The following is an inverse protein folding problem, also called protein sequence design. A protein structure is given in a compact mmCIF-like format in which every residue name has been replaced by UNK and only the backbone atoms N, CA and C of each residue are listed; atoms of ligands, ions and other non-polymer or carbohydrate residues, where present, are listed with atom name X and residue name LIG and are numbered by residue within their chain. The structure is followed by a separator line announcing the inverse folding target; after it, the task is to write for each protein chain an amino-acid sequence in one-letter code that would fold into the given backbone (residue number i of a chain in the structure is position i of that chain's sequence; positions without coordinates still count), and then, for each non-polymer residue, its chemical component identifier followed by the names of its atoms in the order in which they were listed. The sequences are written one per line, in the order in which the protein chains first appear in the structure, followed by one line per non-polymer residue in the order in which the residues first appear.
data_IF_145937193799
#
_entry.id   IF_145937193799
#
_cell.length_a   1.000
_cell.length_b   1.000
_cell.length_c   1.000
_cell.angle_alpha   90.00
_cell.angle_beta   90.00
_cell.angle_gamma   90.00
#
_symmetry.space_group_name_H-M   'P 1'
#
loop_
_entity.id
_entity.type
_entity.pdbx_description
1 polymer ?
#
# COMPACT_ATOMS: atom_id res chain seq x y z
N UNK A 1 8.59 -21.12 7.54
CA UNK A 1 7.83 -20.04 7.21
C UNK A 1 7.84 -18.69 7.66
N UNK A 2 8.71 -18.51 8.45
CA UNK A 2 9.31 -17.03 8.96
C UNK A 2 9.27 -15.58 7.85
N UNK A 3 10.19 -16.44 6.70
CA UNK A 3 10.51 -15.93 5.67
C UNK A 3 9.38 -15.02 4.72
N UNK A 4 8.26 -15.66 4.37
CA UNK A 4 7.54 -15.39 4.06
C UNK A 4 6.80 -14.12 4.33
N UNK A 5 6.59 -14.34 5.94
CA UNK A 5 6.40 -13.12 7.41
C UNK A 5 6.90 -12.01 7.00
N UNK A 6 8.15 -11.75 7.24
CA UNK A 6 9.29 -10.83 7.00
C UNK A 6 9.02 -10.02 5.18
N UNK A 7 9.02 -10.68 4.43
CA UNK A 7 8.21 -10.45 3.29
C UNK A 7 6.81 -9.67 3.02
N UNK A 8 6.13 -10.38 3.58
CA UNK A 8 4.49 -9.74 3.83
C UNK A 8 4.37 -8.75 4.44
N UNK A 9 5.29 -8.53 5.69
CA UNK A 9 5.32 -6.85 6.27
C UNK A 9 6.18 -5.96 5.45
N UNK A 10 7.08 -6.22 4.59
CA UNK A 10 7.77 -5.58 4.23
C UNK A 10 6.95 -5.05 3.05
N UNK A 11 6.01 -5.41 2.03
CA UNK A 11 5.29 -5.16 1.10
C UNK A 11 4.23 -4.99 1.72
N UNK A 12 3.66 -5.07 2.80
CA UNK A 12 2.72 -4.44 3.58
C UNK A 12 2.83 -2.81 3.70
N UNK A 13 3.76 -2.53 4.18
CA UNK A 13 4.77 -1.29 4.30
C UNK A 13 4.96 -0.04 3.13
N UNK A 14 5.59 -0.91 2.53
CA UNK A 14 5.72 -0.30 0.63
C UNK A 14 4.73 0.19 0.32
N UNK A 15 3.40 -1.01 0.21
CA UNK A 15 2.22 -0.83 -0.21
C UNK A 15 1.33 0.53 0.40
N UNK A 16 1.56 0.21 1.60
CA UNK A 16 0.66 1.21 2.31
C UNK A 16 1.61 2.52 2.16
N UNK A 17 2.66 2.81 2.41
CA UNK A 17 3.18 4.46 2.26
C UNK A 17 3.18 4.54 0.99
N UNK A 18 2.96 3.92 -0.07
CA UNK A 18 2.86 4.23 -1.57
C UNK A 18 1.38 4.63 -2.14
N UNK A 19 0.43 4.00 -1.57
CA UNK A 19 -1.43 4.12 -1.48
C UNK A 19 -1.51 5.34 -0.51
N UNK A 20 -1.14 5.57 0.60
CA UNK A 20 -1.22 6.94 1.36
C UNK A 20 -0.34 8.38 0.91
N UNK A 21 0.97 8.21 0.14
CA UNK A 21 1.07 8.78 -0.26
C UNK A 21 0.71 9.19 -1.40
N UNK A 22 -0.40 8.61 -2.67
CA UNK A 22 -1.03 8.74 -3.78
C UNK A 22 -2.01 9.24 -3.25
N UNK A 23 -2.91 8.72 -2.50
CA UNK A 23 -3.78 9.86 -1.42
C UNK A 23 -4.01 11.03 -0.95
N UNK A 24 -2.90 11.21 -0.07
CA UNK A 24 -2.67 12.15 0.51
C UNK A 24 -1.84 13.38 -0.62
N UNK A 25 -1.17 13.41 -1.65
CA UNK A 25 -0.79 14.09 -2.52
C UNK A 25 -0.42 13.53 -3.98
N UNK A 26 -1.62 13.48 -4.41
CA UNK A 26 -1.77 13.32 -5.74
C UNK A 26 -0.75 13.94 -6.73
N UNK A 27 -0.71 14.83 -6.36
CA UNK A 27 0.45 15.81 -6.97
C UNK A 27 1.61 15.10 -7.09
N UNK A 28 2.10 14.91 -6.10
CA UNK A 28 3.73 13.88 -6.12
C UNK A 28 3.66 12.82 -6.99
N UNK A 29 2.67 11.88 -6.97
CA UNK A 29 2.61 10.28 -7.22
C UNK A 29 2.17 11.33 -9.29
N UNK A 30 1.77 11.67 -9.19
CA UNK A 30 1.41 12.09 -10.63
C UNK A 30 2.99 12.64 -11.58
N UNK A 31 3.54 13.70 -10.55
CA UNK A 31 5.02 13.61 -11.00
C UNK A 31 5.96 13.17 -11.26
N UNK A 32 5.98 12.02 -9.96
CA UNK A 32 6.67 10.90 -10.10
C UNK A 32 6.63 9.64 -11.64
N UNK A 33 4.93 9.79 -11.54
CA UNK A 33 4.37 8.84 -13.15
C UNK A 33 4.67 9.35 -13.70
N UNK A 34 5.41 11.05 -14.42
CA UNK A 34 5.37 11.61 -15.42
C UNK A 34 3.73 11.48 -16.40
N UNK A 35 2.67 11.80 -15.36
CA UNK A 35 1.67 11.97 -15.89
C UNK A 35 0.61 12.79 -16.43
N UNK A 36 -0.04 12.77 -17.38
CA UNK A 36 -0.52 14.04 -18.03
C UNK A 36 -1.70 14.88 -16.72
N UNK A 37 -1.81 16.29 -17.29
CA UNK A 37 -2.80 16.77 -16.46
C UNK A 37 -4.05 16.84 -16.25
N UNK A 38 -4.63 15.35 -16.35
CA UNK A 38 -6.27 15.41 -16.86
C UNK A 38 -6.94 14.48 -15.91
N UNK A 39 -8.22 15.32 -15.72
CA UNK A 39 -9.05 14.73 -14.55
C UNK A 39 -9.01 13.27 -14.50
N UNK A 40 -9.58 13.06 -15.69
CA UNK A 40 -9.50 11.55 -16.15
C UNK A 40 -8.30 10.57 -14.90
N UNK A 41 -6.55 11.12 -15.00
CA UNK A 41 -5.41 10.56 -14.76
C UNK A 41 -6.17 10.63 -13.16
N UNK A 42 -6.53 12.13 -12.32
CA UNK A 42 -6.22 12.19 -11.33
C UNK A 42 -7.31 11.02 -10.40
N UNK A 43 -8.51 10.83 -10.96
CA UNK A 43 -9.53 9.71 -10.99
C UNK A 43 -9.12 8.68 -10.70
N UNK A 44 -8.28 8.28 -12.15
CA UNK A 44 -7.31 6.79 -11.89
C UNK A 44 -6.43 6.83 -10.63
N UNK A 45 -5.66 7.89 -10.54
CA UNK A 45 -4.58 8.20 -9.44
C UNK A 45 -5.39 7.75 -7.90
N UNK A 46 -7.02 8.21 -7.76
CA UNK A 46 -7.44 8.15 -6.44
C UNK A 46 -7.81 6.22 -6.39
N UNK A 47 -8.55 5.69 -7.47
CA UNK A 47 -8.64 4.32 -7.68
C UNK A 47 -7.38 3.42 -7.15
N UNK A 48 -6.74 3.95 -8.07
CA UNK A 48 -4.79 3.63 -7.36
C UNK A 48 -4.35 3.47 -6.28
N UNK A 49 -4.83 4.84 -5.59
CA UNK A 49 -4.38 5.00 -4.11
C UNK A 49 -5.00 3.98 -3.31
N UNK A 50 -6.69 3.94 -3.29
CA UNK A 50 -7.71 3.34 -2.67
C UNK A 50 -7.14 1.83 -2.69
N UNK A 51 -7.07 1.32 -3.58
CA UNK A 51 -6.16 -0.58 -4.22
C UNK A 51 -5.22 -0.50 -3.28
N UNK A 52 -4.34 0.45 -3.48
CA UNK A 52 -2.99 0.16 -2.66
C UNK A 52 -3.15 0.19 -1.29
N UNK A 53 -3.79 1.48 -0.86
CA UNK A 53 -4.10 1.12 0.89
C UNK A 53 -4.68 -0.09 1.50
N UNK A 54 -5.96 -0.37 0.57
CA UNK A 54 -6.51 -1.61 1.17
C UNK A 54 -5.52 -3.00 1.04
N UNK A 55 -5.28 -2.95 0.04
CA UNK A 55 -3.59 -4.30 0.01
C UNK A 55 -2.60 -3.89 0.71
N UNK A 56 -2.13 -2.57 0.98
CA UNK A 56 -1.40 -2.66 2.66
C UNK A 56 -2.09 -2.96 3.96
N UNK A 57 -3.37 -2.63 4.19
CA UNK A 57 -3.93 -3.24 4.98
C UNK A 57 -4.29 -4.10 5.33
N UNK A 58 -4.60 -4.91 4.18
CA UNK A 58 -4.90 -6.73 4.03
C UNK A 58 -3.45 -7.51 4.27
N UNK A 59 -2.26 -6.79 3.58
CA UNK A 59 -1.12 -7.94 4.15
C UNK A 59 -0.40 -7.52 5.38
N UNK A 60 -0.70 -6.31 5.97
CA UNK A 60 -0.32 -5.71 7.19
C UNK A 60 -1.57 -6.08 8.56
N UNK A 61 -2.74 -6.35 8.65
CA UNK A 61 -3.76 -7.08 9.12
C UNK A 61 -2.85 -8.72 9.38
N UNK A 62 -3.17 -9.56 8.24
CA UNK A 62 -2.35 -10.90 8.20
C UNK A 62 -1.34 -10.98 8.82
N UNK A 63 -0.30 -9.91 8.57
CA UNK A 63 1.09 -10.24 9.11
C UNK A 63 1.07 -9.96 10.33
N UNK A 64 0.28 -9.37 10.95
CA UNK A 64 0.35 -8.59 12.70
C UNK A 64 -0.36 -9.98 13.08
N UNK A 65 -1.48 -10.68 12.58
CA UNK A 65 -2.22 -11.74 13.07
C UNK A 65 -1.79 -12.94 13.16
N UNK A 66 -0.57 -12.85 11.94
CA UNK A 66 0.35 -14.28 12.20
C UNK A 66 1.23 -13.92 13.41
N UNK A 67 1.83 -13.27 13.41
CA UNK A 67 2.79 -12.73 14.26
C UNK A 67 2.28 -12.78 16.00
N UNK A 68 0.78 -12.27 16.33
CA UNK A 68 0.10 -12.07 17.53
C UNK A 68 0.06 -14.07 17.35
N UNK A 69 -0.53 -14.51 16.71
CA UNK A 69 -0.67 -16.01 16.61
C UNK A 69 0.23 -16.60 17.04
N UNK A 70 1.28 -16.59 16.27
CA UNK A 70 2.52 -17.24 16.20
C UNK A 70 3.24 -16.71 17.08
N UNK A 71 3.33 -15.91 18.21
CA UNK A 71 3.69 -15.57 19.26
C UNK A 71 3.10 -15.99 20.61
N UNK A 72 2.05 -16.71 20.60
CA UNK A 72 1.02 -16.91 21.44
C UNK A 72 1.43 -18.58 21.58
N UNK A 73 2.54 -19.12 20.98
CA UNK A 73 3.08 -20.33 20.79
C UNK A 73 4.37 -20.91 21.75
#
# INVERSE_FOLDING_TARGET
MTRSLALMAGLAGAASALGLTTLLRPSLARTALRLPDAEATGYALRIAGMMLAALGLLLGGFALVATLAGGAA
#
